data_IF_389147376719
#
_entry.id   IF_389147376719
#
_cell.length_a   1.000
_cell.length_b   1.000
_cell.length_c   1.000
_cell.angle_alpha   90.00
_cell.angle_beta   90.00
_cell.angle_gamma   90.00
#
_symmetry.space_group_name_H-M   'P 1'
#
loop_
_entity.id
_entity.type
_entity.pdbx_description
1 polymer ?
#
# COMPACT_ATOMS: atom_id res chain seq x y z
N UNK A 1 -6.27 37.54 -21.29
CA UNK A 1 -4.95 36.52 -20.94
C UNK A 1 -5.38 36.08 -19.60
N UNK A 2 -5.93 35.35 -19.76
CA UNK A 2 -6.50 34.05 -18.91
C UNK A 2 -5.21 33.58 -17.95
N UNK A 3 -5.12 34.27 -16.50
CA UNK A 3 -3.95 32.96 -15.75
C UNK A 3 -4.57 31.83 -15.70
N UNK A 4 -3.74 30.98 -16.48
CA UNK A 4 -3.51 29.45 -16.75
C UNK A 4 -3.65 29.15 -14.91
N UNK A 5 -4.50 28.44 -14.13
CA UNK A 5 -4.45 27.92 -13.25
C UNK A 5 -3.56 26.48 -12.68
N UNK A 6 -2.18 26.69 -12.94
CA UNK A 6 -1.69 25.83 -12.30
C UNK A 6 -2.50 24.83 -11.26
N UNK A 7 -2.72 23.45 -11.86
CA UNK A 7 -3.08 22.33 -11.17
C UNK A 7 -1.79 21.89 -10.66
N UNK A 8 -1.64 22.09 -9.31
CA UNK A 8 -0.29 21.25 -8.90
C UNK A 8 -0.22 20.05 -8.92
N UNK A 9 1.30 19.67 -9.16
CA UNK A 9 1.57 18.71 -9.92
C UNK A 9 1.31 17.51 -8.99
N UNK A 10 0.72 16.56 -9.79
CA UNK A 10 -0.07 15.35 -9.15
C UNK A 10 1.34 14.14 -8.21
N UNK A 11 2.52 14.75 -7.73
CA UNK A 11 3.65 14.09 -7.10
C UNK A 11 3.75 14.63 -5.70
N UNK A 12 2.70 15.52 -5.11
CA UNK A 12 3.17 15.69 -3.38
C UNK A 12 2.87 15.27 -2.82
N UNK A 13 1.63 14.02 -2.73
CA UNK A 13 1.70 12.82 -2.01
C UNK A 13 2.91 11.94 -1.90
N UNK A 14 3.50 11.58 -2.77
CA UNK A 14 4.71 10.70 -2.83
C UNK A 14 5.81 11.24 -2.37
N UNK A 15 6.12 12.60 -2.43
CA UNK A 15 7.27 13.57 -1.48
C UNK A 15 7.56 13.13 -0.02
N UNK A 16 6.41 13.13 0.80
CA UNK A 16 6.46 13.18 1.68
C UNK A 16 6.45 11.38 2.05
N UNK A 17 5.87 10.35 1.65
CA UNK A 17 5.87 9.25 1.27
C UNK A 17 7.69 9.01 1.10
N UNK A 18 8.22 9.63 0.27
CA UNK A 18 10.03 8.94 0.02
C UNK A 18 10.42 9.74 1.43
N UNK A 19 10.07 10.79 2.06
CA UNK A 19 11.02 11.06 3.13
C UNK A 19 10.95 10.29 4.22
N UNK A 20 9.55 9.80 4.26
CA UNK A 20 9.55 8.80 5.36
C UNK A 20 10.25 7.73 5.22
N UNK A 21 10.05 6.72 4.05
CA UNK A 21 10.67 5.91 3.44
C UNK A 21 12.09 5.83 3.59
N UNK A 22 13.06 7.03 3.64
CA UNK A 22 14.24 6.97 4.30
C UNK A 22 14.91 7.06 5.35
N UNK A 23 14.16 7.29 6.13
CA UNK A 23 14.41 6.64 7.65
C UNK A 23 14.65 5.67 8.43
N UNK A 24 14.80 4.60 7.96
CA UNK A 24 14.92 3.40 8.18
C UNK A 24 14.04 2.18 8.51
N UNK A 25 13.90 1.18 8.58
CA UNK A 25 13.52 -0.10 8.52
C UNK A 25 12.26 -0.48 9.48
N UNK A 26 12.58 0.54 10.73
CA UNK A 26 11.40 0.57 11.77
C UNK A 26 10.38 1.33 11.77
N UNK A 27 10.83 2.59 11.03
CA UNK A 27 9.92 3.60 10.86
C UNK A 27 8.82 3.96 9.68
N UNK A 28 9.68 2.91 8.70
CA UNK A 28 9.04 1.98 6.92
C UNK A 28 7.80 1.32 8.22
N UNK A 29 7.25 0.49 8.91
CA UNK A 29 6.64 0.03 8.96
C UNK A 29 5.67 0.91 9.96
N UNK A 30 5.92 1.44 10.64
CA UNK A 30 4.94 2.39 11.72
C UNK A 30 3.94 3.26 10.79
N UNK A 31 5.11 3.73 9.47
CA UNK A 31 4.39 5.41 8.48
C UNK A 31 3.48 4.68 7.75
N UNK A 32 3.74 3.48 7.56
CA UNK A 32 2.82 2.65 6.55
C UNK A 32 1.68 1.77 6.80
N UNK A 33 1.14 1.57 8.06
CA UNK A 33 0.51 1.36 8.97
C UNK A 33 -0.21 2.65 9.42
N UNK A 34 0.25 3.60 9.82
CA UNK A 34 -0.11 5.15 9.78
C UNK A 34 -1.12 5.79 8.70
N UNK A 35 -0.40 5.38 7.74
CA UNK A 35 -0.84 5.77 6.39
C UNK A 35 -2.20 5.19 6.10
N UNK A 36 -1.83 3.46 6.23
CA UNK A 36 -3.54 2.54 6.09
C UNK A 36 -4.54 3.14 6.99
N UNK A 37 -4.56 3.58 8.19
CA UNK A 37 -5.32 3.66 9.14
C UNK A 37 -6.24 5.05 8.76
N UNK A 38 -5.42 6.13 8.31
CA UNK A 38 -5.64 7.76 8.09
C UNK A 38 -6.34 7.54 6.61
N UNK A 39 -5.74 6.77 5.52
CA UNK A 39 -6.72 6.46 4.17
C UNK A 39 -8.26 5.39 4.56
N UNK A 40 -7.81 4.23 5.63
CA UNK A 40 -8.93 3.55 5.70
C UNK A 40 -10.51 4.49 6.34
N UNK A 41 -10.23 5.93 7.05
CA UNK A 41 -11.02 6.49 7.57
C UNK A 41 -11.17 7.66 6.86
N UNK A 42 -10.70 8.04 5.53
CA UNK A 42 -10.96 8.73 4.76
C UNK A 42 -11.65 8.41 3.20
N UNK A 43 -10.59 7.77 2.90
CA UNK A 43 -10.80 7.45 1.30
C UNK A 43 -10.24 5.37 1.17
N UNK A 44 -10.37 4.43 1.08
CA UNK A 44 -10.35 3.35 1.50
C UNK A 44 -9.74 2.96 0.36
N UNK A 45 -9.84 3.92 -1.15
CA UNK A 45 -9.50 3.32 -2.76
C UNK A 45 -8.75 4.11 -3.38
N UNK A 46 -8.15 5.33 -2.38
CA UNK A 46 -6.62 6.01 -2.53
C UNK A 46 -5.88 5.13 -1.69
N UNK A 47 -6.09 4.72 -0.38
CA UNK A 47 -5.19 3.86 0.03
C UNK A 47 -5.14 2.45 -0.70
N UNK A 48 -5.68 1.89 -0.91
CA UNK A 48 -5.09 0.64 -1.74
C UNK A 48 -4.46 0.98 -3.08
N UNK A 49 -4.40 2.16 -3.84
CA UNK A 49 -4.23 2.74 -4.86
C UNK A 49 -2.52 3.10 -4.53
N UNK A 50 -2.08 4.14 -3.09
CA UNK A 50 -1.09 4.29 -3.02
C UNK A 50 -0.41 2.88 -2.74
N UNK A 51 -0.39 1.82 -1.54
CA UNK A 51 0.00 0.43 -1.49
C UNK A 51 0.90 -0.34 -2.35
N UNK A 52 -0.52 -0.35 -3.32
CA UNK A 52 -0.47 -1.17 -4.57
C UNK A 52 0.43 -0.46 -5.83
N UNK A 53 1.15 0.69 -5.61
CA UNK A 53 1.86 1.85 -6.16
C UNK A 53 3.23 1.22 -5.66
N UNK A 54 3.20 1.34 -4.58
CA UNK A 54 4.83 0.91 -3.57
C UNK A 54 5.24 0.02 -4.07
N UNK A 55 4.19 -1.63 -3.52
CA UNK A 55 4.42 -2.57 -4.36
C UNK A 55 5.05 -2.46 -5.58
N UNK A 56 4.37 -1.85 -6.75
CA UNK A 56 5.12 -1.81 -8.13
C UNK A 56 6.38 -1.25 -8.69
N UNK A 57 6.30 -0.02 -7.32
CA UNK A 57 7.85 0.75 -7.47
C UNK A 57 8.73 -0.09 -6.89
N UNK A 58 8.81 -0.93 -6.16
CA UNK A 58 9.97 -1.54 -5.79
C UNK A 58 9.17 -2.96 -4.87
N UNK A 59 9.06 -4.48 -5.28
CA UNK A 59 8.20 -5.07 -4.83
C UNK A 59 9.17 -5.87 -3.55
N UNK A 60 10.49 -5.85 -3.57
CA UNK A 60 11.43 -6.47 -2.37
C UNK A 60 11.18 -5.29 -1.41
N UNK A 61 11.11 -4.13 -1.43
CA UNK A 61 11.32 -3.36 -0.49
C UNK A 61 9.68 -3.01 0.69
N UNK A 62 9.01 -2.99 -0.66
CA UNK A 62 7.62 -2.69 0.25
C UNK A 62 6.59 -3.75 0.14
N UNK A 63 7.06 -5.10 -0.52
CA UNK A 63 6.22 -6.25 0.06
C UNK A 63 6.72 -6.84 1.77
N UNK A 64 6.29 -6.44 2.67
CA UNK A 64 6.13 -5.75 3.95
C UNK A 64 4.98 -6.77 4.29
N UNK A 65 4.66 -7.33 5.42
CA UNK A 65 3.90 -8.50 6.17
C UNK A 65 2.68 -7.00 6.47
N UNK A 66 3.05 -6.01 7.19
CA UNK A 66 2.21 -4.56 7.45
C UNK A 66 2.01 -4.28 6.25
N UNK A 67 2.38 -4.25 5.04
CA UNK A 67 1.77 -3.45 3.72
C UNK A 67 0.67 -4.17 2.99
N UNK A 68 1.09 -6.19 3.42
CA UNK A 68 -0.01 -6.96 3.12
C UNK A 68 -1.02 -6.85 3.81
N UNK A 69 -1.13 -6.97 5.12
CA UNK A 69 -2.32 -6.82 6.55
C UNK A 69 -3.10 -5.40 5.82
N UNK A 70 -2.58 -4.87 6.00
CA UNK A 70 -2.98 -3.55 5.73
C UNK A 70 -3.44 -3.36 4.01
N UNK A 71 -3.08 -3.46 3.01
CA UNK A 71 -4.17 -4.09 1.75
C UNK A 71 -5.23 -5.12 2.04
N UNK A 72 -4.81 -5.90 2.57
CA UNK A 72 -5.84 -7.40 2.86
C UNK A 72 -7.34 -6.71 4.09
N UNK A 73 -7.02 -5.65 4.48
CA UNK A 73 -7.62 -5.05 5.54
C UNK A 73 -8.21 -4.45 4.37
N UNK A 74 -7.68 -3.22 3.96
CA UNK A 74 -8.39 -2.70 2.53
C UNK A 74 -9.48 -2.90 1.82
N UNK A 75 -9.04 -4.13 1.30
CA UNK A 75 -9.48 -5.30 0.38
C UNK A 75 -11.03 -5.08 1.10
N UNK A 76 -11.11 -5.89 2.10
CA UNK A 76 -12.01 -6.03 3.06
C UNK A 76 -13.02 -5.07 3.34
N UNK A 77 -12.44 -3.76 3.84
CA UNK A 77 -13.61 -2.58 3.98
C UNK A 77 -13.86 -2.08 2.73
N UNK A 78 -12.91 -2.00 1.11
CA UNK A 78 -13.69 -1.53 0.39
C UNK A 78 -14.90 -2.51 -0.18
N UNK A 79 -15.81 -3.78 0.63
CA UNK A 79 -16.39 -4.67 -0.15
C UNK A 79 -16.28 -4.56 -1.49
N UNK A 80 -15.58 -5.21 -1.88
CA UNK A 80 -15.51 -5.45 -3.38
C UNK A 80 -15.41 -6.92 -3.78
N UNK A 81 -16.34 -7.16 -4.42
CA UNK A 81 -16.50 -8.33 -4.84
C UNK A 81 -15.41 -9.26 -5.04
N UNK A 82 -14.57 -8.74 -6.04
CA UNK A 82 -13.28 -9.27 -5.87
C UNK A 82 -11.79 -9.14 -4.93
N UNK A 83 -11.86 -8.71 -3.70
CA UNK A 83 -11.49 -8.72 -2.96
C UNK A 83 -10.55 -10.22 -2.82
N UNK A 84 -11.09 -11.38 -2.23
CA UNK A 84 -10.30 -12.41 -2.45
C UNK A 84 -9.76 -12.49 -3.78
N UNK A 85 -9.49 -12.60 -4.68
CA UNK A 85 -8.77 -12.76 -6.08
C UNK A 85 -7.29 -11.46 -6.08
N UNK A 86 -7.98 -10.75 -5.23
CA UNK A 86 -7.15 -9.33 -5.45
C UNK A 86 -5.63 -10.66 -3.79
N UNK A 87 -5.88 -10.59 -2.78
CA UNK A 87 -5.44 -11.55 -2.27
C UNK A 87 -4.83 -12.51 -2.44
N UNK A 88 -5.41 -13.44 -2.94
CA UNK A 88 -4.67 -14.47 -4.01
C UNK A 88 -3.46 -14.31 -4.92
N UNK A 89 -3.70 -12.89 -5.43
CA UNK A 89 -2.73 -12.78 -6.20
C UNK A 89 -1.76 -11.94 -5.79
N UNK A 90 -1.57 -10.92 -4.44
CA UNK A 90 -1.06 -10.89 -3.46
C UNK A 90 0.18 -11.86 -3.16
N UNK A 91 -0.56 -12.94 -3.28
CA UNK A 91 0.00 -14.17 -2.36
C UNK A 91 0.65 -15.01 -3.22
N UNK A 92 0.48 -14.87 -4.37
CA UNK A 92 1.02 -14.76 -5.50
C UNK A 92 2.85 -14.23 -6.33
N UNK A 93 2.49 -12.83 -5.86
CA UNK A 93 3.40 -11.97 -6.58
C UNK A 93 4.54 -12.23 -5.13
N UNK A 94 4.25 -12.77 -3.82
CA UNK A 94 5.34 -12.61 -2.49
C UNK A 94 6.01 -14.13 -3.02
N UNK A 95 5.44 -15.60 -3.48
CA UNK A 95 6.08 -16.59 -3.90
C UNK A 95 7.07 -16.30 -5.54
N UNK A 96 6.59 -14.94 -5.62
CA UNK A 96 7.60 -15.26 -7.50
C UNK A 96 8.66 -14.08 -7.04
N UNK A 97 8.56 -13.43 -5.68
CA UNK A 97 9.58 -12.65 -4.86
C UNK A 97 10.63 -13.47 -4.41
N UNK A 98 10.53 -14.68 -3.83
CA UNK A 98 10.91 -15.44 -2.95
C UNK A 98 11.74 -14.56 -1.64
N UNK A 99 9.86 -14.01 -0.91
CA UNK A 99 9.76 -13.40 -0.17
C UNK A 99 9.14 -14.39 1.07
N UNK A 100 10.00 -15.06 1.19
CA UNK A 100 9.74 -16.62 2.30
C UNK A 100 9.52 -16.40 3.80
N UNK A 101 9.59 -14.65 4.58
CA UNK A 101 9.68 -14.45 5.61
C UNK A 101 8.29 -13.89 6.11
N UNK A 102 7.48 -14.13 5.17
CA UNK A 102 6.03 -12.99 4.89
C UNK A 102 5.07 -14.33 5.68
N UNK A 103 4.49 -13.94 6.49
CA UNK A 103 3.20 -14.54 7.47
C UNK A 103 1.93 -14.83 6.70
N UNK A 104 1.18 -15.73 6.40
CA UNK A 104 0.72 -16.42 5.56
C UNK A 104 -0.92 -15.87 6.08
N UNK A 105 -0.73 -15.72 7.43
CA UNK A 105 -2.23 -14.86 8.34
C UNK A 105 -2.09 -13.60 7.74
N UNK A 106 -0.78 -12.61 7.41
CA UNK A 106 -1.18 -11.44 6.98
C UNK A 106 -2.13 -11.29 5.65
N UNK A 107 -2.16 -12.46 4.68
CA UNK A 107 -2.97 -12.43 4.00
C UNK A 107 -4.43 -12.69 4.37
N UNK A 108 -5.17 -13.17 5.52
CA UNK A 108 -6.28 -12.99 6.22
C UNK A 108 -7.36 -13.36 4.43
N UNK A 109 -6.91 -14.37 4.39
CA UNK A 109 -8.05 -15.49 4.13
C UNK A 109 -9.28 -16.27 4.13
N UNK A 110 -9.90 -15.74 4.80
CA UNK A 110 -11.13 -16.04 5.29
C UNK A 110 -12.56 -15.57 4.40
#
# INVERSE_FOLDING_TARGET
>A
MEAAEEEPPDGSDDIWLRATLDQGAGLLDSALTNLSLAMCSCDVLRGVRTLKGLIRKNPRLYMLDVVIFNLCTLYDLSFDAVASAKKRTLQAVTQRFRLEDIDTSSFRMS
#
